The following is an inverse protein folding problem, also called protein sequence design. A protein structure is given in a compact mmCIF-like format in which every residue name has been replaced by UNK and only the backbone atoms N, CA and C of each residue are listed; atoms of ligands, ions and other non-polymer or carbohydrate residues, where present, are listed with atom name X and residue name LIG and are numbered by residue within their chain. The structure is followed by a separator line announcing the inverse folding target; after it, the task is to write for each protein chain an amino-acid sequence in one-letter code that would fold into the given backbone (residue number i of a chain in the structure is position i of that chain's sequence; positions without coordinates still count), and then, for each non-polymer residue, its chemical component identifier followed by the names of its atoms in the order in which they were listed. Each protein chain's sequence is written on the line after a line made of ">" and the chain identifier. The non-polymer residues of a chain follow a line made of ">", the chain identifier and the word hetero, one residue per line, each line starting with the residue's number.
data_IF_249077691856
#
_entry.id   IF_249077691856
#
_cell.length_a   1.000
_cell.length_b   1.000
_cell.length_c   1.000
_cell.angle_alpha   90.00
_cell.angle_beta   90.00
_cell.angle_gamma   90.00
#
_symmetry.space_group_name_H-M   'P 1'
#
loop_
_entity.id
_entity.type
_entity.pdbx_description
1 polymer ?
#
# COMPACT_ATOMS: atom_id res chain seq x y z
N UNK A 1 -5.72 52.91 28.27
CA UNK A 1 -6.49 52.14 27.36
C UNK A 1 -5.26 50.76 26.88
N UNK A 2 -5.14 49.93 27.45
CA UNK A 2 -4.21 48.88 27.16
C UNK A 2 -4.62 47.40 27.72
N UNK A 3 -5.82 47.18 28.67
CA UNK A 3 -6.17 46.12 28.43
C UNK A 3 -7.12 45.64 28.05
N UNK A 4 -7.79 46.08 26.88
CA UNK A 4 -8.18 45.19 25.55
C UNK A 4 -7.90 44.63 24.42
N UNK A 5 -6.72 44.64 24.22
CA UNK A 5 -5.52 44.27 23.58
C UNK A 5 -4.62 43.13 23.56
N UNK A 6 -4.68 42.99 25.29
CA UNK A 6 -3.80 42.00 25.80
C UNK A 6 -4.71 40.93 25.93
N UNK A 7 -6.22 41.17 26.62
CA UNK A 7 -7.49 40.00 26.34
C UNK A 7 -7.97 39.16 25.42
N UNK A 8 -7.60 39.87 23.67
CA UNK A 8 -7.89 39.60 23.19
C UNK A 8 -6.67 38.94 22.45
N UNK A 9 -5.15 39.27 22.61
CA UNK A 9 -3.89 38.29 22.17
C UNK A 9 -4.19 36.93 22.69
N UNK A 10 -4.67 36.66 23.70
CA UNK A 10 -4.53 35.51 24.95
C UNK A 10 -5.96 34.43 24.15
N UNK A 11 -7.14 35.12 24.23
CA UNK A 11 -8.20 34.54 23.34
C UNK A 11 -7.86 34.08 21.92
N UNK A 12 -7.37 34.88 21.19
CA UNK A 12 -6.29 34.57 19.55
C UNK A 12 -5.81 32.75 19.98
N UNK A 13 -4.40 33.13 21.03
CA UNK A 13 -3.71 32.41 20.94
C UNK A 13 -4.44 30.78 21.62
N UNK A 14 -5.27 31.13 22.62
CA UNK A 14 -6.60 29.96 23.22
C UNK A 14 -6.91 29.10 22.17
N UNK A 15 -7.58 29.79 21.34
CA UNK A 15 -8.80 29.24 20.18
C UNK A 15 -7.84 28.88 19.45
N UNK A 16 -7.07 28.80 18.91
CA UNK A 16 -5.79 28.89 17.53
C UNK A 16 -5.16 27.19 18.35
N UNK A 17 -4.71 27.25 19.72
CA UNK A 17 -4.30 25.82 20.49
C UNK A 17 -5.54 24.36 20.40
N UNK A 18 -6.64 25.02 20.57
CA UNK A 18 -7.95 24.42 20.79
C UNK A 18 -7.60 23.73 19.20
N UNK A 19 -8.13 24.65 17.94
CA UNK A 19 -8.35 24.22 16.84
C UNK A 19 -7.27 23.25 16.54
N UNK A 20 -5.76 23.56 17.20
CA UNK A 20 -4.62 22.67 16.64
C UNK A 20 -4.73 21.34 17.39
N UNK A 21 -4.91 21.27 18.64
CA UNK A 21 -5.14 20.56 19.28
C UNK A 21 -6.58 18.91 18.54
N UNK A 22 -7.44 20.00 17.68
CA UNK A 22 -8.68 18.98 17.60
C UNK A 22 -8.34 18.66 16.39
N UNK A 23 -7.16 19.47 15.32
CA UNK A 23 -7.07 19.03 14.28
C UNK A 23 -6.43 18.18 14.25
N UNK A 24 -5.06 17.67 15.23
CA UNK A 24 -4.79 16.47 15.85
C UNK A 24 -4.97 15.35 16.58
N UNK A 25 -6.15 15.57 17.17
CA UNK A 25 -6.70 14.39 17.86
C UNK A 25 -7.55 13.81 16.86
N UNK A 26 -8.50 14.55 15.59
CA UNK A 26 -9.03 14.15 14.49
C UNK A 26 -8.48 13.16 13.71
N UNK A 27 -6.86 13.76 13.91
CA UNK A 27 -5.87 13.20 12.37
C UNK A 27 -5.95 11.54 13.08
N UNK A 28 -5.61 11.62 14.32
CA UNK A 28 -4.64 11.02 15.29
C UNK A 28 -5.99 9.78 15.34
N UNK A 29 -7.27 10.14 15.60
CA UNK A 29 -8.24 8.86 15.79
C UNK A 29 -9.14 8.74 14.31
N UNK A 30 -8.92 9.44 13.46
CA UNK A 30 -8.94 8.67 11.82
C UNK A 30 -8.28 7.57 11.59
N UNK A 31 -6.82 7.94 12.10
CA UNK A 31 -5.75 7.17 11.61
C UNK A 31 -5.96 5.40 12.52
N UNK A 32 -6.46 5.87 13.74
CA UNK A 32 -6.69 4.73 14.54
C UNK A 32 -8.07 3.84 14.09
N UNK A 33 -9.21 4.63 13.81
CA UNK A 33 -10.75 4.07 13.15
C UNK A 33 -10.09 3.26 11.83
N UNK A 34 -9.40 3.54 11.08
CA UNK A 34 -9.35 3.27 9.21
C UNK A 34 -8.18 2.20 9.67
N UNK A 35 -7.66 1.89 10.41
CA UNK A 35 -6.49 0.71 11.42
C UNK A 35 -7.40 -0.31 11.31
N UNK A 36 -8.93 -0.22 11.61
CA UNK A 36 -9.85 -1.15 12.22
C UNK A 36 -10.75 -1.40 10.68
N UNK A 37 -10.75 -0.80 9.67
CA UNK A 37 -11.34 -0.88 8.67
C UNK A 37 -10.16 -1.72 7.76
N UNK A 38 -9.35 -1.66 7.81
CA UNK A 38 -8.31 -2.67 7.16
C UNK A 38 -8.02 -4.24 7.55
N UNK A 39 -8.95 -4.87 9.14
CA UNK A 39 -8.28 -5.42 10.13
C UNK A 39 -8.93 -6.98 9.19
N UNK A 40 -9.74 -7.11 7.90
CA UNK A 40 -9.84 -7.90 7.42
C UNK A 40 -8.48 -9.09 6.83
N UNK A 41 -7.34 -7.98 6.55
CA UNK A 41 -5.97 -8.09 5.83
C UNK A 41 -5.31 -8.85 6.62
N UNK A 42 -4.84 -9.93 6.43
CA UNK A 42 -3.88 -10.46 7.63
C UNK A 42 -2.98 -9.99 6.80
N UNK A 43 -1.56 -9.41 7.22
CA UNK A 43 -0.25 -9.61 6.81
C UNK A 43 0.59 -10.23 7.40
N UNK A 44 1.65 -10.72 6.49
CA UNK A 44 2.60 -11.63 7.32
C UNK A 44 3.46 -11.13 8.56
N UNK A 45 3.72 -11.53 9.66
CA UNK A 45 3.86 -11.45 10.83
C UNK A 45 4.80 -10.66 11.08
N UNK A 46 6.21 -10.75 9.77
CA UNK A 46 7.08 -9.92 10.13
C UNK A 46 7.21 -8.41 9.80
N UNK A 47 5.79 -8.17 9.12
CA UNK A 47 5.50 -6.59 8.46
C UNK A 47 4.80 -6.65 9.45
N UNK A 48 4.10 -6.95 10.67
CA UNK A 48 2.86 -6.31 12.04
C UNK A 48 4.70 -6.31 13.14
N UNK A 49 5.43 -6.84 13.04
CA UNK A 49 6.13 -6.97 14.42
C UNK A 49 7.08 -6.13 13.89
N UNK A 50 7.27 -5.53 12.76
CA UNK A 50 8.12 -4.22 12.61
C UNK A 50 8.34 -3.50 13.21
N UNK A 51 9.01 -2.27 14.01
CA UNK A 51 9.02 -1.36 14.57
C UNK A 51 8.27 -0.04 13.50
N UNK A 52 8.07 0.89 14.47
CA UNK A 52 7.03 1.63 13.56
C UNK A 52 8.24 2.17 13.08
N UNK A 53 8.48 2.28 11.29
CA UNK A 53 9.74 2.76 11.04
C UNK A 53 9.19 3.45 9.94
N UNK A 54 9.55 4.64 8.93
CA UNK A 54 9.76 5.48 7.92
C UNK A 54 8.76 4.38 6.77
N UNK A 55 9.45 3.27 6.31
CA UNK A 55 8.25 2.36 5.48
C UNK A 55 7.03 2.00 5.97
N UNK A 56 6.73 1.43 7.69
CA UNK A 56 5.58 0.90 7.93
C UNK A 56 4.50 2.59 8.19
N UNK A 57 5.01 3.46 8.05
CA UNK A 57 4.38 4.85 8.00
C UNK A 57 4.36 4.82 6.24
N UNK A 58 4.78 5.60 5.40
CA UNK A 58 4.42 5.25 3.95
C UNK A 58 3.47 4.08 3.32
N UNK A 59 3.54 2.70 3.66
CA UNK A 59 2.93 1.54 3.98
C UNK A 59 1.43 1.81 4.37
N UNK A 60 1.70 1.89 5.27
CA UNK A 60 0.09 2.39 5.90
C UNK A 60 -0.35 3.89 5.21
N UNK A 61 0.32 4.85 4.57
CA UNK A 61 -0.18 6.20 4.24
C UNK A 61 -0.86 5.43 2.63
N UNK A 62 -0.21 4.41 1.92
CA UNK A 62 -0.56 3.60 0.92
C UNK A 62 -1.67 2.99 0.85
N UNK A 63 -1.72 2.49 1.79
CA UNK A 63 -2.86 1.12 2.02
C UNK A 63 -4.27 2.50 2.51
N UNK A 64 -4.30 3.49 2.93
CA UNK A 64 -5.25 4.47 3.76
C UNK A 64 -6.19 5.05 1.93
N UNK A 65 -5.71 4.74 0.89
CA UNK A 65 -6.14 5.24 -0.21
C UNK A 65 -7.18 5.03 0.06
N UNK A 66 -8.49 5.51 -0.92
CA UNK A 66 -9.96 5.25 -0.87
C UNK A 66 -9.71 3.46 -2.15
N UNK A 67 -10.59 2.85 -2.07
CA UNK A 67 -10.67 1.91 -3.51
C UNK A 67 -10.99 2.49 -4.41
N UNK A 68 -10.26 2.24 -5.64
CA UNK A 68 -10.80 2.57 -7.18
C UNK A 68 -10.46 1.31 -7.55
N UNK A 69 -11.98 1.25 -8.98
CA UNK A 69 -11.43 -0.42 -9.40
C UNK A 69 -10.64 0.09 -10.44
N UNK A 70 -10.32 0.88 -11.32
CA UNK A 70 -8.99 1.45 -12.00
C UNK A 70 -8.27 0.70 -11.88
N UNK A 71 -8.07 1.11 -10.50
CA UNK A 71 -6.70 0.78 -9.92
C UNK A 71 -6.23 -0.94 -9.79
N UNK A 72 -7.53 -1.26 -9.31
CA UNK A 72 -7.75 -2.56 -8.75
C UNK A 72 -7.33 -3.50 -10.11
N UNK A 73 -8.13 -3.37 -11.01
CA UNK A 73 -7.95 -3.89 -12.03
C UNK A 73 -6.64 -3.90 -13.15
N UNK A 74 -5.57 -2.51 -12.56
CA UNK A 74 -4.28 -2.65 -13.03
C UNK A 74 -3.87 -3.32 -12.49
N UNK A 75 -3.60 -3.57 -11.19
CA UNK A 75 -2.86 -3.75 -10.35
C UNK A 75 -3.05 -5.67 -10.87
N UNK A 76 -4.41 -5.68 -10.57
CA UNK A 76 -4.40 -6.90 -11.14
C UNK A 76 -3.97 -7.80 -12.00
N UNK A 77 -4.01 -7.09 -13.11
CA UNK A 77 -3.59 -7.22 -14.64
C UNK A 77 -2.14 -7.27 -14.76
N UNK A 78 -1.55 -6.55 -13.90
CA UNK A 78 0.03 -6.76 -13.31
C UNK A 78 0.53 -7.88 -12.45
N UNK A 79 -0.53 -8.20 -11.81
CA UNK A 79 -0.10 -9.54 -11.13
C UNK A 79 -0.53 -10.59 -11.51
N UNK A 80 -1.21 -10.68 -12.34
CA UNK A 80 -1.80 -12.04 -13.20
C UNK A 80 -0.89 -12.31 -14.43
N UNK A 81 -0.10 -10.65 -15.07
CA UNK A 81 0.60 -10.93 -16.15
C UNK A 81 1.74 -12.07 -16.98
N UNK A 82 1.64 -12.63 -17.27
CA UNK A 82 2.60 -13.74 -17.94
C UNK A 82 3.18 -13.41 -19.20
N UNK A 83 4.79 -13.18 -18.75
CA UNK A 83 5.49 -12.59 -20.29
C UNK A 83 5.88 -13.50 -20.32
N UNK A 84 5.74 -13.40 -22.16
CA UNK A 84 6.55 -14.28 -22.55
C UNK A 84 8.01 -14.89 -22.16
N UNK A 85 8.55 -16.10 -22.13
CA UNK A 85 9.98 -16.23 -21.26
C UNK A 85 11.02 -15.71 -22.61
N UNK A 86 12.16 -14.62 -22.00
CA UNK A 86 13.28 -14.56 -23.17
C UNK A 86 14.56 -15.46 -23.15
N UNK A 87 14.95 -16.51 -23.79
CA UNK A 87 16.32 -17.46 -24.08
C UNK A 87 17.00 -16.59 -24.15
N UNK A 88 18.14 -16.50 -23.66
CA UNK A 88 19.52 -16.35 -23.70
C UNK A 88 20.43 -17.57 -24.60
N UNK A 89 20.75 -17.12 -25.63
CA UNK A 89 21.62 -18.31 -26.52
C UNK A 89 23.29 -17.59 -26.86
N UNK A 90 24.47 -18.33 -26.10
CA UNK A 90 25.47 -17.56 -26.19
C UNK A 90 26.37 -18.20 -27.32
N UNK A 91 26.78 -17.60 -28.41
CA UNK A 91 27.39 -17.67 -29.54
C UNK A 91 28.92 -18.08 -28.99
N UNK A 92 30.04 -18.15 -29.78
CA UNK A 92 31.50 -17.70 -29.88
C UNK A 92 31.87 -16.46 -29.70
N UNK A 93 30.71 -15.99 -30.53
CA UNK A 93 31.02 -14.00 -30.52
C UNK A 93 30.31 -13.62 -30.47
N UNK A 94 29.24 -14.01 -30.21
CA UNK A 94 27.44 -13.16 -30.20
C UNK A 94 26.56 -14.07 -29.28
N UNK A 95 25.74 -12.92 -28.45
CA UNK A 95 24.70 -13.43 -27.66
C UNK A 95 23.27 -12.93 -28.06
N UNK A 96 22.67 -13.85 -28.39
CA UNK A 96 20.88 -13.63 -29.42
C UNK A 96 19.93 -13.80 -28.01
N UNK A 97 18.92 -13.41 -27.91
CA UNK A 97 17.63 -13.35 -27.39
C UNK A 97 16.97 -13.83 -28.60
N UNK A 98 16.39 -14.76 -28.16
CA UNK A 98 14.74 -15.01 -28.87
C UNK A 98 13.64 -15.40 -28.08
N UNK A 99 12.71 -15.15 -27.95
CA UNK A 99 11.32 -15.35 -27.40
C UNK A 99 10.53 -16.83 -27.73
N UNK A 100 10.73 -17.30 -26.25
CA UNK A 100 10.72 -19.04 -26.46
C UNK A 100 9.00 -18.73 -26.29
N UNK A 101 8.19 -19.70 -27.44
CA UNK A 101 7.11 -19.62 -27.51
C UNK A 101 6.07 -20.53 -26.95
N UNK A 102 6.73 -21.66 -25.97
CA UNK A 102 6.16 -22.98 -25.50
C UNK A 102 6.23 -22.41 -23.98
N UNK A 103 6.60 -21.88 -23.33
CA UNK A 103 6.78 -21.31 -21.93
C UNK A 103 6.41 -19.92 -21.31
N UNK A 104 5.61 -19.63 -20.97
CA UNK A 104 5.51 -17.91 -20.75
C UNK A 104 5.98 -18.06 -19.13
N UNK A 105 6.45 -16.76 -18.72
CA UNK A 105 7.23 -16.83 -17.58
C UNK A 105 5.73 -16.70 -15.94
N UNK A 106 6.21 -17.08 -15.20
CA UNK A 106 5.27 -17.23 -14.04
C UNK A 106 4.73 -15.74 -13.97
N UNK A 107 3.62 -15.36 -13.80
CA UNK A 107 2.90 -14.74 -13.01
C UNK A 107 3.42 -14.50 -11.36
N UNK A 108 3.01 -13.41 -10.70
CA UNK A 108 2.92 -12.81 -9.22
C UNK A 108 2.38 -13.75 -8.68
N UNK A 109 1.39 -14.12 -9.27
CA UNK A 109 0.19 -15.22 -8.53
C UNK A 109 0.99 -16.90 -8.69
N UNK A 110 1.61 -17.42 -9.73
CA UNK A 110 2.60 -18.16 -10.04
C UNK A 110 3.90 -18.18 -8.92
N UNK A 111 4.07 -17.44 -8.52
CA UNK A 111 5.26 -16.93 -7.91
C UNK A 111 5.22 -17.29 -6.54
N UNK A 112 4.45 -16.63 -5.98
CA UNK A 112 3.97 -16.70 -4.39
C UNK A 112 2.68 -17.70 -4.27
N UNK A 113 2.42 -18.74 -4.43
CA UNK A 113 1.19 -19.07 -3.98
C UNK A 113 0.94 -18.97 -2.64
N UNK A 114 1.32 -18.55 -1.28
CA UNK A 114 0.85 -18.46 -0.27
C UNK A 114 -0.27 -16.46 -0.59
N UNK A 115 0.49 -15.77 -1.34
CA UNK A 115 -0.06 -14.99 -2.00
C UNK A 115 -1.53 -14.94 -2.56
N UNK A 116 -1.37 -16.03 -3.66
CA UNK A 116 -2.42 -16.48 -4.24
C UNK A 116 -3.51 -16.60 -3.70
N UNK A 117 -3.10 -18.07 -2.30
CA UNK A 117 -4.49 -18.28 -1.51
C UNK A 117 -5.25 -17.44 -0.52
N UNK A 118 -4.11 -16.73 -0.27
CA UNK A 118 -4.54 -15.29 0.14
C UNK A 118 -5.74 -14.23 -0.19
N UNK A 119 -5.43 -14.04 -1.39
CA UNK A 119 -6.53 -13.34 -2.48
C UNK A 119 -7.59 -14.19 -2.97
N UNK A 120 -7.42 -15.63 -2.89
CA UNK A 120 -8.63 -16.40 -3.22
C UNK A 120 -9.38 -16.06 -2.30
N UNK A 121 -9.52 -16.39 -0.89
CA UNK A 121 -9.93 -16.29 0.19
C UNK A 121 -10.70 -14.75 0.40
N UNK A 122 -10.06 -13.52 0.09
CA UNK A 122 -10.62 -11.97 -0.19
C UNK A 122 -11.99 -12.01 -1.36
N UNK A 123 -11.56 -12.97 -1.96
CA UNK A 123 -12.92 -13.31 -3.48
C UNK A 123 -14.20 -11.85 -3.08
N UNK A 124 -14.78 -12.20 -1.90
CA UNK A 124 -15.89 -11.20 -1.88
C UNK A 124 -15.84 -9.80 -1.11
N UNK A 125 -14.00 -10.08 -1.44
CA UNK A 125 -13.52 -8.23 -0.12
C UNK A 125 -12.78 -7.85 -1.08
N UNK A 126 -13.11 -6.68 -1.92
CA UNK A 126 -12.29 -6.22 -3.01
C UNK A 126 -11.61 -5.21 -2.91
N UNK A 127 -11.84 -4.03 -1.46
CA UNK A 127 -11.43 -3.54 -0.74
C UNK A 127 -9.75 -4.49 0.30
N UNK A 128 -10.41 -5.41 0.20
CA UNK A 128 -9.10 -5.84 1.25
C UNK A 128 -8.16 -6.90 0.05
N UNK A 129 -8.32 -7.30 -1.13
CA UNK A 129 -8.01 -7.75 -2.83
C UNK A 129 -6.43 -6.45 -2.87
N UNK A 130 -7.85 -5.38 -2.99
CA UNK A 130 -6.64 -4.22 -3.13
C UNK A 130 -5.73 -3.98 -2.28
N UNK A 131 -5.69 -3.71 -1.22
CA UNK A 131 -4.74 -3.46 -0.02
C UNK A 131 -3.70 -4.57 -0.14
N UNK A 132 -3.82 -5.84 -0.47
CA UNK A 132 -3.01 -7.10 -0.99
C UNK A 132 -2.21 -6.32 -2.30
N UNK A 133 -2.57 -6.20 -3.08
CA UNK A 133 -1.94 -5.92 -4.23
C UNK A 133 -1.23 -4.50 -4.30
N UNK A 134 -1.67 -3.13 -3.41
CA UNK A 134 -1.01 -2.34 -2.76
C UNK A 134 0.30 -2.38 -2.36
N UNK A 135 0.16 -3.69 -0.83
CA UNK A 135 1.06 -3.70 -0.54
C UNK A 135 2.40 -4.63 -0.97
N UNK A 136 1.49 -5.51 -2.01
CA UNK A 136 2.73 -6.34 -2.93
C UNK A 136 3.37 -5.30 -3.71
N UNK A 137 2.95 -4.44 -4.51
CA UNK A 137 3.61 -3.23 -5.46
C UNK A 137 4.25 -2.71 -4.80
N UNK A 138 4.25 -2.14 -3.85
CA UNK A 138 5.20 -1.33 -2.52
C UNK A 138 6.35 -2.13 -2.24
N UNK A 139 5.94 -3.49 -1.84
CA UNK A 139 7.31 -3.77 -1.65
C UNK A 139 8.19 -4.24 -2.51
N UNK A 140 7.75 -4.67 -3.51
CA UNK A 140 8.45 -4.28 -4.93
C UNK A 140 9.24 -3.16 -5.38
N UNK A 141 8.99 -1.99 -4.97
CA UNK A 141 9.56 -0.91 -5.59
C UNK A 141 10.69 -0.47 -4.31
N UNK A 142 10.58 -0.90 -3.10
CA UNK A 142 11.58 -0.55 -2.27
C UNK A 142 12.41 -1.36 -2.04
#
# INVERSE_FOLDING_TARGET
>A
MSCNVISTVICIFYLFSIMLKLFLTLYSCFCKCYSQELQGVIWPPHINERPNSVFKEKLIEFLIKPFTQEEYDRYFALASDRIPMVKERRTRNTVAYYHWTHEMSKSYFDRYPDLAQQFSLQRNNYTNGLALLRGLFFWLQG
#
